data_IF_266991889235
#
_entry.id   IF_266991889235
#
_cell.length_a   1.000
_cell.length_b   1.000
_cell.length_c   1.000
_cell.angle_alpha   90.00
_cell.angle_beta   90.00
_cell.angle_gamma   90.00
#
_symmetry.space_group_name_H-M   'P 1'
#
loop_
_entity.id
_entity.type
_entity.pdbx_description
1 polymer ?
#
# COMPACT_ATOMS: atom_id res chain seq x y z
N UNK A 1 -28.21 -40.01 27.61
CA UNK A 1 -26.07 -40.37 28.10
C UNK A 1 -26.07 -40.95 26.78
N UNK A 2 -26.35 -42.06 26.22
CA UNK A 2 -25.71 -42.72 25.10
C UNK A 2 -25.45 -42.14 23.97
N UNK A 3 -26.00 -40.57 23.61
CA UNK A 3 -26.05 -40.09 22.28
C UNK A 3 -25.16 -38.59 22.97
N UNK A 4 -24.39 -38.41 23.97
CA UNK A 4 -23.45 -37.48 24.33
C UNK A 4 -22.37 -38.43 24.28
N UNK A 5 -22.03 -40.01 24.52
CA UNK A 5 -21.24 -40.39 24.09
C UNK A 5 -20.81 -40.88 22.45
N UNK A 6 -21.59 -40.79 21.80
CA UNK A 6 -21.43 -40.51 20.09
C UNK A 6 -21.13 -39.64 19.81
N UNK A 7 -20.99 -38.50 20.62
CA UNK A 7 -20.09 -37.06 19.83
C UNK A 7 -18.78 -36.58 20.49
N UNK A 8 -18.52 -37.45 21.34
CA UNK A 8 -17.24 -37.27 22.43
C UNK A 8 -16.37 -37.04 21.27
N UNK A 9 -15.69 -37.04 20.10
CA UNK A 9 -15.00 -37.00 18.94
C UNK A 9 -15.36 -35.63 18.65
N UNK A 10 -16.31 -35.29 18.78
CA UNK A 10 -16.15 -33.82 18.03
C UNK A 10 -16.53 -32.91 18.87
N UNK A 11 -16.50 -33.29 20.49
CA UNK A 11 -16.35 -32.40 21.58
C UNK A 11 -14.89 -32.14 21.50
N UNK A 12 -14.18 -33.53 21.37
CA UNK A 12 -12.43 -33.58 21.66
C UNK A 12 -11.78 -32.63 20.49
N UNK A 13 -12.20 -32.51 18.99
CA UNK A 13 -12.27 -31.79 18.17
C UNK A 13 -12.34 -30.43 18.35
N UNK A 14 -13.85 -29.71 19.18
CA UNK A 14 -14.36 -28.32 19.59
C UNK A 14 -12.98 -27.86 20.62
N UNK A 15 -13.09 -28.77 22.00
CA UNK A 15 -12.31 -28.43 22.57
C UNK A 15 -10.79 -27.99 22.62
N UNK A 16 -10.05 -29.36 21.94
CA UNK A 16 -8.89 -29.07 21.11
C UNK A 16 -8.91 -28.04 20.24
N UNK A 17 -9.63 -27.52 19.38
CA UNK A 17 -9.30 -26.06 18.85
C UNK A 17 -9.88 -24.99 19.47
N UNK A 18 -10.50 -24.94 20.45
CA UNK A 18 -10.84 -24.02 21.12
C UNK A 18 -9.58 -23.80 21.78
N UNK A 19 -8.80 -24.81 22.74
CA UNK A 19 -7.51 -24.80 23.63
C UNK A 19 -6.41 -24.25 22.45
N UNK A 20 -6.34 -24.47 21.05
CA UNK A 20 -5.14 -23.92 20.23
C UNK A 20 -5.55 -22.59 20.19
N UNK A 21 -6.89 -22.43 19.85
CA UNK A 21 -7.26 -20.56 19.52
C UNK A 21 -6.63 -19.94 21.07
N UNK A 22 -7.17 -20.29 22.22
CA UNK A 22 -7.05 -19.73 23.60
C UNK A 22 -5.05 -19.87 23.98
N UNK A 23 -4.41 -20.96 23.48
CA UNK A 23 -3.13 -20.77 23.82
C UNK A 23 -2.33 -20.26 22.72
N UNK A 24 -2.94 -19.46 21.75
CA UNK A 24 -1.92 -19.11 20.88
C UNK A 24 -2.31 -17.30 20.82
N UNK A 25 -3.67 -17.13 21.15
CA UNK A 25 -4.29 -15.95 21.64
C UNK A 25 -3.31 -14.93 22.56
N UNK A 26 -2.06 -15.26 22.77
CA UNK A 26 -1.49 -14.12 23.43
C UNK A 26 -1.29 -12.71 22.65
N UNK A 27 -1.35 -13.00 21.34
CA UNK A 27 -1.20 -11.78 20.67
C UNK A 27 -2.95 -11.77 19.56
N UNK A 28 -3.43 -10.62 19.06
CA UNK A 28 -4.68 -10.24 18.13
C UNK A 28 -4.30 -10.66 17.08
N UNK A 29 -3.65 -11.27 16.50
CA UNK A 29 -3.25 -11.44 14.95
C UNK A 29 -4.21 -13.27 14.54
N UNK A 30 -5.31 -13.63 15.38
CA UNK A 30 -5.89 -14.73 15.58
C UNK A 30 -7.49 -14.79 15.41
N UNK A 31 -8.03 -13.57 15.40
CA UNK A 31 -9.08 -13.28 15.19
C UNK A 31 -9.93 -14.24 14.63
N UNK A 32 -10.21 -13.93 13.06
CA UNK A 32 -10.49 -15.17 12.29
C UNK A 32 -10.51 -16.76 12.23
N UNK A 33 -9.38 -16.95 12.84
CA UNK A 33 -9.31 -18.38 12.97
C UNK A 33 -10.28 -18.96 13.90
N UNK A 34 -10.31 -18.38 15.06
CA UNK A 34 -10.95 -18.35 16.26
C UNK A 34 -12.40 -17.96 15.80
N UNK A 35 -13.07 -17.02 15.41
CA UNK A 35 -14.44 -16.90 14.38
C UNK A 35 -14.92 -18.29 13.55
N UNK A 36 -13.90 -18.37 12.48
CA UNK A 36 -14.48 -19.82 11.97
C UNK A 36 -14.39 -21.05 12.55
N UNK A 37 -13.32 -21.41 14.14
CA UNK A 37 -13.98 -22.35 14.32
C UNK A 37 -15.10 -22.28 15.81
N UNK A 38 -15.46 -20.80 15.82
CA UNK A 38 -16.72 -20.70 16.51
C UNK A 38 -17.83 -21.00 15.46
N UNK A 39 -18.07 -20.52 14.05
CA UNK A 39 -18.99 -21.00 13.58
C UNK A 39 -19.09 -22.76 12.95
N UNK A 40 -17.98 -23.54 12.82
CA UNK A 40 -17.18 -24.61 13.00
C UNK A 40 -18.52 -25.15 14.56
N UNK A 41 -18.07 -24.58 15.71
CA UNK A 41 -19.25 -25.33 16.59
C UNK A 41 -20.42 -25.13 16.31
N UNK A 42 -21.03 -23.78 16.12
CA UNK A 42 -22.55 -23.23 15.67
C UNK A 42 -23.16 -24.48 14.94
N UNK A 43 -22.30 -25.09 13.99
CA UNK A 43 -22.84 -25.95 12.80
C UNK A 43 -22.86 -27.22 13.45
N UNK A 44 -22.40 -27.78 14.56
CA UNK A 44 -22.32 -29.34 15.12
C UNK A 44 -23.87 -29.00 16.20
N UNK A 45 -23.82 -28.01 16.62
CA UNK A 45 -25.08 -28.01 17.96
C UNK A 45 -26.37 -28.44 17.34
N UNK A 46 -26.86 -27.87 15.84
CA UNK A 46 -27.99 -28.67 16.05
C UNK A 46 -28.00 -29.71 15.42
N UNK A 47 -27.03 -30.94 15.54
CA UNK A 47 -26.87 -32.31 14.98
C UNK A 47 -27.74 -33.28 16.21
N UNK A 48 -27.46 -32.17 17.23
CA UNK A 48 -28.20 -32.98 18.54
C UNK A 48 -29.82 -33.57 18.27
N UNK A 49 -30.45 -32.53 17.41
CA UNK A 49 -32.07 -32.18 17.75
C UNK A 49 -32.18 -32.94 16.04
N UNK A 50 -31.82 -32.85 14.79
CA UNK A 50 -32.00 -32.69 13.76
C UNK A 50 -31.44 -34.35 13.44
N UNK A 51 -33.35 -34.79 12.85
CA UNK A 51 -33.47 -36.10 12.44
C UNK A 51 -33.33 -36.74 10.83
N UNK A 52 -33.50 -35.46 10.48
CA UNK A 52 -33.22 -35.33 8.60
C UNK A 52 -31.63 -35.15 8.12
N UNK A 53 -31.81 -36.44 7.47
CA UNK A 53 -30.01 -36.88 7.10
C UNK A 53 -29.48 -35.88 6.35
N UNK A 54 -30.13 -35.02 5.49
CA UNK A 54 -29.91 -34.32 4.33
C UNK A 54 -29.28 -33.06 5.43
N UNK A 55 -29.56 -32.62 6.32
CA UNK A 55 -29.74 -31.42 7.31
C UNK A 55 -28.22 -32.26 7.74
N UNK A 56 -28.53 -33.16 8.71
CA UNK A 56 -27.20 -33.91 9.06
C UNK A 56 -26.33 -33.74 8.38
N UNK A 57 -25.63 -34.16 6.99
CA UNK A 57 -24.98 -34.02 6.30
C UNK A 57 -24.88 -32.41 6.16
N UNK A 58 -25.37 -31.45 5.41
CA UNK A 58 -24.71 -30.26 5.56
C UNK A 58 -24.60 -29.83 6.80
N UNK A 59 -24.68 -29.68 7.85
CA UNK A 59 -24.03 -29.46 8.78
C UNK A 59 -22.86 -29.53 9.20
N UNK A 60 -22.40 -30.94 8.98
CA UNK A 60 -21.01 -31.84 8.73
C UNK A 60 -20.21 -31.38 7.65
N UNK A 61 -20.68 -30.79 6.63
CA UNK A 61 -19.73 -30.63 5.48
C UNK A 61 -19.35 -28.75 6.01
N UNK A 62 -20.05 -28.42 6.57
CA UNK A 62 -20.49 -26.38 6.75
C UNK A 62 -19.24 -26.59 7.96
N UNK A 63 -19.05 -28.13 8.80
CA UNK A 63 -18.35 -27.75 10.09
C UNK A 63 -16.71 -27.86 9.61
N UNK A 64 -17.00 -29.04 8.70
CA UNK A 64 -16.04 -28.99 8.00
C UNK A 64 -15.34 -28.15 7.31
N UNK A 65 -15.44 -27.11 6.52
CA UNK A 65 -15.72 -26.04 5.77
C UNK A 65 -14.75 -25.14 6.89
N UNK A 66 -15.98 -24.70 7.93
CA UNK A 66 -15.46 -23.91 8.76
C UNK A 66 -13.83 -23.91 9.38
N UNK A 67 -13.77 -25.28 9.41
CA UNK A 67 -12.74 -25.97 10.68
C UNK A 67 -11.39 -25.87 9.59
N UNK A 68 -11.49 -26.32 8.17
CA UNK A 68 -10.37 -26.04 7.06
C UNK A 68 -10.06 -24.69 6.87
N UNK A 69 -11.21 -23.73 7.23
CA UNK A 69 -10.71 -22.22 7.22
C UNK A 69 -10.35 -21.49 8.34
N UNK A 70 -10.37 -22.06 9.59
CA UNK A 70 -9.89 -21.38 10.76
C UNK A 70 -8.12 -21.83 10.73
N UNK A 71 -7.89 -23.75 9.93
CA UNK A 71 -6.24 -24.02 10.26
C UNK A 71 -5.73 -22.98 8.95
N UNK A 72 -6.51 -22.74 7.82
CA UNK A 72 -5.85 -22.26 6.89
C UNK A 72 -5.79 -20.46 7.45
N UNK A 73 -6.67 -19.67 8.27
CA UNK A 73 -6.02 -18.61 8.48
C UNK A 73 -4.80 -18.74 9.66
N UNK A 74 -5.24 -19.80 10.66
CA UNK A 74 -4.18 -19.80 11.48
C UNK A 74 -2.28 -20.26 10.70
N UNK A 75 -2.47 -21.45 10.00
CA UNK A 75 -1.32 -21.52 8.75
C UNK A 75 -0.84 -19.78 8.27
N UNK A 76 -1.55 -19.30 7.76
CA UNK A 76 -1.15 -18.22 6.91
C UNK A 76 -0.90 -17.06 7.80
N UNK A 77 -1.73 -17.05 9.29
CA UNK A 77 -1.19 -15.55 10.27
C UNK A 77 0.16 -16.21 10.15
N UNK A 78 0.93 -17.50 10.67
CA UNK A 78 1.82 -17.79 10.90
C UNK A 78 3.12 -17.64 10.42
N UNK A 79 2.66 -17.61 8.63
CA UNK A 79 3.59 -17.19 8.02
C UNK A 79 3.70 -15.73 7.78
N UNK A 80 2.73 -14.82 8.08
CA UNK A 80 2.52 -13.52 8.09
C UNK A 80 3.52 -13.18 9.09
N UNK A 81 3.21 -13.71 10.28
CA UNK A 81 4.40 -13.21 11.53
C UNK A 81 5.99 -13.50 11.04
N UNK A 82 6.28 -14.55 10.13
CA UNK A 82 7.61 -14.79 9.70
C UNK A 82 7.81 -13.61 8.56
N UNK A 83 7.05 -13.16 7.64
CA UNK A 83 7.36 -12.23 6.67
C UNK A 83 6.97 -10.76 6.52
N UNK A 84 7.46 -9.60 6.75
CA UNK A 84 8.02 -8.63 7.45
C UNK A 84 6.79 -7.39 7.05
N UNK A 85 5.88 -8.15 6.10
CA UNK A 85 4.34 -6.88 5.87
C UNK A 85 3.28 -7.14 6.72
N UNK A 86 2.95 -6.07 7.23
CA UNK A 86 2.09 -6.06 8.32
C UNK A 86 1.19 -5.01 7.39
N UNK A 87 0.09 -5.45 6.80
CA UNK A 87 -0.61 -4.32 5.93
C UNK A 87 -1.27 -3.28 6.97
N UNK A 88 -0.74 -1.79 6.64
CA UNK A 88 -1.63 -1.09 7.28
C UNK A 88 -3.07 -0.99 7.52
N UNK A 89 -3.69 -1.07 8.91
CA UNK A 89 -4.96 -1.14 9.14
C UNK A 89 -5.63 0.32 8.70
N UNK A 90 -6.77 -0.08 7.18
CA UNK A 90 -7.53 0.76 6.90
C UNK A 90 -8.65 0.97 7.98
N UNK A 91 -8.85 2.16 8.96
CA UNK A 91 -9.90 2.45 9.09
C UNK A 91 -10.26 2.29 10.83
N UNK A 92 -10.35 3.73 11.38
CA UNK A 92 -10.72 3.66 12.56
C UNK A 92 -11.04 3.10 13.64
N UNK A 93 -9.98 1.83 14.30
CA UNK A 93 -10.13 1.60 15.76
C UNK A 93 -8.67 2.33 16.40
N UNK A 94 -8.75 3.09 17.51
CA UNK A 94 -7.84 3.32 17.98
C UNK A 94 -6.72 2.15 18.32
N UNK A 95 -5.33 2.49 17.51
CA UNK A 95 -4.46 1.49 17.18
C UNK A 95 -3.69 0.78 18.88
N UNK A 96 -3.70 -0.31 18.18
CA UNK A 96 -3.67 -1.08 19.64
C UNK A 96 -2.52 -0.55 20.38
N UNK A 97 -1.79 -0.64 21.44
CA UNK A 97 -0.82 0.42 22.15
C UNK A 97 0.16 -0.38 21.27
N UNK A 98 1.17 0.49 21.25
CA UNK A 98 2.16 0.67 19.99
C UNK A 98 2.00 0.38 18.57
N UNK A 99 1.31 0.90 17.94
CA UNK A 99 1.10 0.75 16.46
C UNK A 99 1.09 2.26 16.25
N UNK A 100 1.68 2.63 15.52
CA UNK A 100 2.17 3.93 14.93
C UNK A 100 1.11 4.93 14.61
N UNK A 101 0.82 6.28 15.22
CA UNK A 101 -0.22 7.39 14.81
C UNK A 101 0.17 7.76 13.81
N UNK A 102 1.40 7.18 12.75
CA UNK A 102 1.55 7.68 11.54
C UNK A 102 0.88 8.15 10.34
N UNK A 103 -0.14 7.73 10.49
CA UNK A 103 -1.43 7.56 9.76
C UNK A 103 -2.66 8.53 10.13
N UNK A 104 -2.91 9.31 11.32
CA UNK A 104 -3.54 10.45 12.11
C UNK A 104 -3.61 11.28 11.00
N UNK A 105 -3.11 11.76 10.28
CA UNK A 105 -3.67 12.47 9.17
C UNK A 105 -3.57 12.06 7.60
N UNK A 106 -4.49 11.28 7.69
CA UNK A 106 -5.41 10.56 6.41
C UNK A 106 -6.98 11.11 6.84
N UNK A 107 -7.20 11.24 5.79
CA UNK A 107 -9.11 11.50 5.55
C UNK A 107 -9.38 10.74 4.01
N UNK A 108 -10.68 10.33 4.39
CA UNK A 108 -11.16 9.95 2.83
C UNK A 108 -11.17 10.72 2.18
N UNK A 109 -10.77 10.55 0.43
CA UNK A 109 -10.73 11.39 -0.45
C UNK A 109 -11.49 10.59 -1.29
N UNK A 110 -12.77 11.55 -2.08
CA UNK A 110 -13.72 11.08 -3.21
C UNK A 110 -13.20 10.71 -4.28
N UNK A 111 -12.03 11.15 -4.68
CA UNK A 111 -11.02 10.74 -5.98
C UNK A 111 -9.83 9.90 -5.96
N UNK A 112 -9.08 10.22 -5.00
CA UNK A 112 -7.74 9.31 -4.52
C UNK A 112 -8.01 8.34 -3.55
N UNK A 113 -9.29 8.10 -3.47
CA UNK A 113 -9.32 6.81 -1.95
C UNK A 113 -9.46 6.98 -0.62
N UNK A 114 -8.16 7.94 -0.24
CA UNK A 114 -7.58 8.59 0.49
C UNK A 114 -6.69 9.74 0.31
N UNK A 115 -6.38 10.39 1.21
CA UNK A 115 -5.51 11.44 0.84
C UNK A 115 -5.30 11.87 2.53
N UNK A 116 -4.20 13.09 2.33
CA UNK A 116 -3.60 14.10 3.61
C UNK A 116 -4.69 14.80 3.88
N UNK A 117 -4.92 14.84 5.16
CA UNK A 117 -6.00 15.58 6.08
C UNK A 117 -5.18 17.34 5.45
N UNK A 118 -5.99 18.22 5.21
CA UNK A 118 -5.71 19.64 4.97
C UNK A 118 -5.33 20.22 6.59
N UNK A 119 -3.94 19.95 7.11
CA UNK A 119 -3.78 20.70 8.16
C UNK A 119 -1.78 20.61 8.57
N UNK A 120 -1.98 21.49 8.82
CA UNK A 120 -0.30 21.42 9.50
C UNK A 120 -0.20 20.81 10.56
N UNK A 121 0.25 19.92 10.45
CA UNK A 121 0.85 19.23 11.94
C UNK A 121 2.04 18.65 12.08
N UNK A 122 2.58 17.92 13.52
CA UNK A 122 3.59 17.40 14.04
C UNK A 122 3.21 16.27 14.55
N UNK A 123 3.35 15.58 13.72
CA UNK A 123 2.86 14.09 14.69
C UNK A 123 3.78 13.21 14.64
N UNK A 124 3.84 12.25 16.09
CA UNK A 124 4.83 11.67 16.43
C UNK A 124 4.46 10.22 16.01
N UNK A 125 5.67 9.63 15.30
CA UNK A 125 5.21 8.25 14.17
C UNK A 125 6.50 6.81 14.74
N UNK A 126 5.74 6.35 15.28
CA UNK A 126 6.49 4.97 16.28
C UNK A 126 5.63 3.81 15.76
N UNK A 127 6.86 3.09 15.31
CA UNK A 127 6.58 1.58 14.98
C UNK A 127 7.36 0.53 15.25
N UNK A 128 6.75 -0.83 16.46
CA UNK A 128 7.55 -1.14 16.71
C UNK A 128 7.15 -3.14 16.29
N UNK A 129 7.54 -3.83 16.66
CA UNK A 129 7.29 -5.15 16.34
C UNK A 129 7.16 -6.25 18.04
N UNK A 130 6.73 -6.20 18.39
CA UNK A 130 6.10 -6.36 19.86
C UNK A 130 6.93 -5.98 20.76
N UNK A 131 7.70 -5.63 21.29
CA UNK A 131 8.20 -4.67 22.57
C UNK A 131 9.69 -4.19 21.85
N UNK A 132 9.80 -4.11 20.47
CA UNK A 132 10.86 -3.74 19.83
C UNK A 132 10.35 -3.16 18.65
N UNK A 133 11.64 -1.68 19.08
CA UNK A 133 10.76 -0.11 18.27
C UNK A 133 11.83 -0.42 17.14
N UNK A 134 10.62 -0.28 15.78
CA UNK A 134 11.10 0.13 14.47
C UNK A 134 11.95 0.96 14.25
N UNK A 135 11.16 2.20 14.39
CA UNK A 135 11.19 3.43 14.30
C UNK A 135 10.53 4.58 15.11
N UNK A 136 11.20 5.65 16.34
CA UNK A 136 10.13 6.69 16.08
C UNK A 136 10.73 7.77 15.98
N UNK A 137 9.97 8.31 15.07
CA UNK A 137 10.24 9.94 14.51
C UNK A 137 9.05 10.61 14.62
N UNK A 138 9.32 12.09 14.20
CA UNK A 138 8.30 13.27 13.87
C UNK A 138 8.35 13.13 12.42
N UNK A 139 6.88 13.32 11.96
CA UNK A 139 6.67 13.64 10.37
C UNK A 139 5.87 15.30 10.74
N UNK A 140 5.83 16.42 9.89
CA UNK A 140 5.69 17.45 10.01
C UNK A 140 5.00 17.29 8.41
N UNK A 141 3.64 17.89 8.96
CA UNK A 141 3.20 18.57 7.47
C UNK A 141 2.48 20.15 7.29
N UNK A 142 2.89 20.18 6.11
CA UNK A 142 2.15 21.69 5.91
C UNK A 142 0.27 21.90 6.20
N UNK A 143 0.13 22.86 5.71
CA UNK A 143 -1.28 23.33 5.29
C UNK A 143 -2.45 22.39 4.40
N UNK A 144 -1.55 22.04 3.31
CA UNK A 144 -2.25 21.03 2.42
C UNK A 144 -2.24 19.76 2.92
N UNK A 145 -1.78 19.49 3.67
CA UNK A 145 -1.51 18.22 4.36
C UNK A 145 -0.08 17.06 4.18
N UNK A 146 0.39 17.82 3.15
CA UNK A 146 1.53 17.11 2.56
C UNK A 146 3.03 17.70 3.37
N UNK A 147 3.47 15.96 3.10
CA UNK A 147 4.97 16.11 3.91
C UNK A 147 6.03 17.20 3.71
N UNK A 148 6.42 17.98 4.75
CA UNK A 148 7.06 19.42 4.51
C UNK A 148 8.37 19.04 3.48
N UNK A 149 9.07 19.83 2.68
CA UNK A 149 10.23 19.69 2.40
C UNK A 149 10.53 21.17 2.52
N UNK A 150 11.72 21.83 1.82
CA UNK A 150 12.54 22.97 2.73
C UNK A 150 11.68 24.02 1.69
N UNK A 151 11.12 25.08 2.45
CA UNK A 151 9.80 25.94 1.79
C UNK A 151 10.88 27.45 1.53
N UNK A 152 11.01 27.50 0.75
CA UNK A 152 12.08 28.66 -0.47
C UNK A 152 11.19 30.02 -0.53
N UNK A 153 9.87 29.89 -0.33
CA UNK A 153 8.94 31.23 -1.14
C UNK A 153 8.97 31.40 -2.05
N UNK A 154 9.23 32.99 -2.46
CA UNK A 154 9.13 33.56 -3.42
C UNK A 154 10.59 33.38 -4.37
N UNK A 155 11.73 32.99 -3.70
CA UNK A 155 13.09 32.65 -4.42
C UNK A 155 12.97 31.54 -5.62
N UNK A 156 11.79 30.77 -5.10
CA UNK A 156 12.23 29.62 -5.90
C UNK A 156 11.36 30.14 -7.59
N UNK A 157 11.85 29.96 -8.65
CA UNK A 157 11.72 29.92 -9.89
C UNK A 157 11.28 28.30 -10.20
N UNK A 158 11.86 27.47 -9.73
CA UNK A 158 11.91 26.39 -10.63
C UNK A 158 10.79 25.32 -9.48
N UNK A 159 9.62 24.32 -9.88
CA UNK A 159 9.60 23.31 -8.90
C UNK A 159 9.82 22.16 -9.44
N UNK A 160 9.62 21.18 -8.10
CA UNK A 160 9.72 19.87 -8.34
C UNK A 160 9.02 18.64 -7.50
N UNK A 161 8.16 18.03 -8.37
CA UNK A 161 7.09 17.62 -7.50
C UNK A 161 7.56 15.93 -7.47
N UNK A 162 7.41 15.65 -6.41
CA UNK A 162 7.69 14.12 -5.89
C UNK A 162 6.20 13.71 -6.27
N UNK A 163 5.58 12.31 -6.96
CA UNK A 163 5.00 11.44 -7.08
C UNK A 163 5.39 10.29 -5.98
N UNK A 164 4.65 9.36 -6.07
CA UNK A 164 4.50 8.07 -5.66
C UNK A 164 3.60 7.69 -4.06
N UNK A 165 4.59 6.47 -3.62
CA UNK A 165 4.22 5.64 -2.10
C UNK A 165 4.63 6.01 -1.42
N UNK A 166 4.98 5.29 -0.29
CA UNK A 166 5.66 5.24 1.37
C UNK A 166 7.06 5.64 0.69
N UNK A 167 7.55 4.80 -0.11
CA UNK A 167 9.23 5.12 -0.14
C UNK A 167 9.61 6.77 -0.74
N UNK A 168 8.25 7.66 -1.46
CA UNK A 168 8.55 9.06 -1.78
C UNK A 168 7.87 9.76 -0.36
N UNK A 169 6.74 9.07 0.20
CA UNK A 169 6.79 10.02 1.46
C UNK A 169 8.10 10.02 2.63
N UNK A 170 8.34 9.03 2.44
CA UNK A 170 9.61 8.37 3.61
C UNK A 170 9.03 7.73 4.54
N UNK A 171 8.21 7.05 4.69
CA UNK A 171 8.16 6.45 5.76
C UNK A 171 9.07 5.64 6.34
N UNK A 172 8.81 6.22 8.09
CA UNK A 172 10.20 5.61 9.04
C UNK A 172 11.33 6.47 8.66
N UNK A 173 11.51 7.67 8.04
CA UNK A 173 12.58 8.28 8.47
C UNK A 173 12.13 9.46 8.64
N UNK A 174 12.68 10.77 9.20
CA UNK A 174 12.81 12.26 9.78
C UNK A 174 12.05 12.67 8.54
N UNK A 175 11.53 14.03 9.11
CA UNK A 175 11.23 15.04 7.73
C UNK A 175 13.09 15.15 6.60
N UNK A 176 13.89 15.48 7.29
CA UNK A 176 15.04 15.85 6.69
C UNK A 176 15.37 14.79 6.21
N UNK A 177 15.40 13.49 6.48
CA UNK A 177 16.09 12.24 5.55
C UNK A 177 15.07 11.64 4.22
N UNK A 178 13.43 12.18 4.14
CA UNK A 178 13.35 12.05 3.23
C UNK A 178 13.67 12.47 1.78
N UNK A 179 13.92 11.81 0.49
CA UNK A 179 14.93 12.12 -0.29
C UNK A 179 13.85 13.17 -1.21
N UNK A 180 12.67 13.41 -1.23
CA UNK A 180 12.63 15.19 -1.49
C UNK A 180 12.76 16.00 -0.89
N UNK A 181 12.89 16.02 -0.02
CA UNK A 181 13.66 17.41 1.41
C UNK A 181 15.55 17.51 1.08
N UNK A 182 15.94 16.36 1.10
CA UNK A 182 17.09 16.11 0.84
C UNK A 182 17.42 16.47 -0.80
N UNK A 183 16.41 16.61 -1.80
CA UNK A 183 16.87 16.68 -2.87
C UNK A 183 16.80 18.92 -3.00
N UNK A 184 15.52 19.26 -2.75
CA UNK A 184 15.30 20.31 -1.97
C UNK A 184 16.56 21.19 -1.14
N UNK A 185 17.39 20.23 0.10
CA UNK A 185 18.53 21.15 0.28
C UNK A 185 19.56 21.04 -0.57
N UNK A 186 19.93 20.07 -1.26
CA UNK A 186 20.77 20.26 -2.73
C UNK A 186 20.48 21.07 -3.52
N UNK A 187 19.36 21.45 -3.74
CA UNK A 187 19.37 22.36 -5.63
C UNK A 187 19.38 23.70 -4.90
N UNK A 188 19.51 24.00 -3.78
CA UNK A 188 18.93 25.28 -2.76
C UNK A 188 18.15 26.40 -3.02
N UNK A 189 18.09 27.91 -2.93
CA UNK A 189 16.56 28.20 -2.80
C UNK A 189 15.69 28.65 -4.19
N UNK A 190 16.48 28.23 -5.72
CA UNK A 190 16.36 28.23 -6.98
C UNK A 190 15.06 27.47 -7.09
N UNK A 191 14.79 26.38 -6.13
CA UNK A 191 14.00 25.32 -6.21
C UNK A 191 12.76 25.10 -5.31
N UNK A 192 11.89 25.08 -5.17
CA UNK A 192 10.64 24.63 -4.02
C UNK A 192 10.49 22.98 -4.58
N UNK A 193 11.06 22.16 -3.93
CA UNK A 193 10.53 20.76 -3.83
C UNK A 193 9.09 20.87 -3.27
N UNK A 194 8.36 19.56 -3.93
CA UNK A 194 6.95 19.23 -2.96
C UNK A 194 7.19 17.46 -2.96
N UNK A 195 6.46 17.04 -2.03
CA UNK A 195 6.60 15.57 -1.56
C UNK A 195 4.74 15.31 -1.75
N UNK A 196 4.77 14.56 -2.82
CA UNK A 196 3.01 14.54 -2.98
C UNK A 196 3.06 12.51 -3.00
N UNK A 197 4.42 12.05 -2.00
CA UNK A 197 4.26 10.58 -1.57
C UNK A 197 2.64 10.00 -0.95
N UNK A 198 2.63 9.47 -0.77
CA UNK A 198 1.74 8.57 0.15
C UNK A 198 1.33 7.43 0.39
N UNK A 199 1.56 6.71 1.50
CA UNK A 199 1.68 5.72 2.13
C UNK A 199 0.24 4.62 1.64
N UNK A 200 1.15 3.54 0.73
CA UNK A 200 0.02 2.99 -0.01
C UNK A 200 -0.31 3.16 -1.45
N UNK A 201 -0.25 4.31 -2.01
CA UNK A 201 -0.59 4.86 -3.72
C UNK A 201 0.13 3.81 -4.53
N UNK A 202 -0.23 3.94 -5.42
CA UNK A 202 -0.13 3.34 -6.66
C UNK A 202 -0.39 3.96 -7.86
N UNK A 203 -0.01 3.44 -9.03
CA UNK A 203 0.13 4.19 -10.27
C UNK A 203 -1.12 5.13 -10.55
N UNK A 204 -2.29 4.38 -10.20
CA UNK A 204 -3.71 4.87 -10.29
C UNK A 204 -4.22 6.15 -9.51
N UNK A 205 -3.73 6.32 -8.34
CA UNK A 205 -3.30 7.50 -7.60
C UNK A 205 -2.82 8.79 -7.98
N UNK A 206 -1.48 8.32 -8.70
CA UNK A 206 -0.63 9.38 -9.20
C UNK A 206 -1.49 9.78 -10.74
N UNK A 207 -1.90 9.14 -11.32
CA UNK A 207 -2.87 9.41 -12.40
C UNK A 207 -3.82 10.69 -12.22
N UNK A 208 -4.55 9.76 -11.33
CA UNK A 208 -6.24 10.56 -11.30
C UNK A 208 -5.21 11.99 -9.96
N UNK A 209 -4.20 12.53 -9.23
CA UNK A 209 -3.83 13.61 -9.05
C UNK A 209 -3.75 14.16 -10.33
N UNK A 210 -2.41 13.88 -11.29
CA UNK A 210 -2.53 14.64 -12.58
C UNK A 210 -3.77 15.39 -12.96
N UNK A 211 -4.33 14.59 -13.24
CA UNK A 211 -5.82 15.04 -14.46
C UNK A 211 -6.55 15.68 -13.54
N UNK A 212 -6.56 15.43 -11.94
CA UNK A 212 -7.69 16.30 -11.25
C UNK A 212 -7.36 17.77 -11.07
N UNK A 213 -6.55 18.09 -11.89
CA UNK A 213 -6.26 19.51 -11.67
C UNK A 213 -5.61 20.62 -10.14
N UNK A 214 -5.88 19.25 -9.29
CA UNK A 214 -5.19 20.12 -7.92
C UNK A 214 -3.42 20.47 -7.88
N UNK A 215 -3.14 20.09 -9.29
CA UNK A 215 -1.49 20.57 -9.31
C UNK A 215 -1.32 21.43 -9.67
N UNK A 216 -2.56 22.51 -10.68
CA UNK A 216 -2.85 23.71 -11.63
C UNK A 216 -2.02 24.64 -10.87
N UNK A 217 -2.16 25.00 -9.25
CA UNK A 217 -1.80 26.34 -9.08
C UNK A 217 0.02 26.33 -8.81
N UNK A 218 0.45 25.03 -8.51
CA UNK A 218 1.99 24.90 -8.55
C UNK A 218 2.26 25.72 -10.72
N UNK A 219 1.51 24.91 -11.34
CA UNK A 219 2.08 24.70 -12.88
C UNK A 219 1.98 26.17 -13.16
N UNK A 220 0.91 26.87 -12.43
CA UNK A 220 1.06 28.51 -12.60
C UNK A 220 1.91 29.51 -11.96
N UNK A 221 2.35 28.94 -10.92
CA UNK A 221 3.02 29.56 -9.93
C UNK A 221 4.72 29.87 -10.34
N UNK A 222 5.10 28.55 -11.02
CA UNK A 222 6.59 28.81 -10.92
C UNK A 222 6.81 28.32 -12.73
N UNK A 223 7.90 28.98 -12.92
CA UNK A 223 8.40 29.09 -14.33
C UNK A 223 8.82 27.75 -15.16
N UNK A 224 9.21 27.00 -14.63
CA UNK A 224 9.28 25.95 -14.57
C UNK A 224 9.06 24.78 -13.75
N UNK A 225 8.75 23.23 -14.13
CA UNK A 225 8.13 22.17 -13.40
C UNK A 225 8.69 20.81 -13.83
N UNK A 226 9.46 20.47 -12.69
CA UNK A 226 9.51 18.74 -12.81
C UNK A 226 8.82 17.79 -12.09
N UNK A 227 8.24 16.67 -13.23
CA UNK A 227 7.41 16.14 -12.15
C UNK A 227 8.08 14.12 -12.34
N UNK A 228 8.64 13.91 -11.12
CA UNK A 228 9.29 12.97 -10.71
C UNK A 228 7.94 12.05 -9.98
N UNK A 229 8.08 10.22 -10.73
CA UNK A 229 7.51 9.58 -9.97
C UNK A 229 8.10 8.17 -9.31
N UNK A 230 8.54 7.86 -8.51
CA UNK A 230 8.82 6.58 -8.28
C UNK A 230 8.35 5.19 -8.21
N UNK A 231 8.65 4.76 -9.26
CA UNK A 231 7.59 3.77 -9.02
C UNK A 231 8.16 1.92 -8.28
N UNK A 232 7.72 0.86 -7.95
CA UNK A 232 7.99 -0.13 -7.03
C UNK A 232 6.97 -1.15 -8.31
N UNK A 233 7.35 -2.24 -8.36
CA UNK A 233 6.65 -3.21 -9.05
C UNK A 233 5.68 -3.73 -8.38
N UNK A 234 5.11 -3.09 -7.00
CA UNK A 234 3.69 -3.50 -6.32
C UNK A 234 2.83 -2.52 -6.54
N UNK A 235 3.29 -1.72 -7.21
CA UNK A 235 2.68 -0.80 -8.12
C UNK A 235 1.64 -1.59 -8.60
N UNK A 236 1.66 -2.36 -9.90
CA UNK A 236 1.64 -3.07 -11.12
C UNK A 236 0.47 -3.22 -10.36
N UNK A 237 0.25 -4.37 -9.37
CA UNK A 237 -0.48 -4.99 -7.82
C UNK A 237 -1.93 -4.15 -8.05
N UNK A 238 -1.13 -2.68 -7.26
CA UNK A 238 -1.81 -1.39 -6.48
C UNK A 238 -3.06 -1.23 -7.69
N UNK A 239 -2.52 -1.00 -8.83
CA UNK A 239 -3.25 -0.39 -9.95
C UNK A 239 -4.38 -1.36 -10.43
N UNK A 240 -4.27 -2.44 -10.08
CA UNK A 240 -5.17 -3.62 -10.42
C UNK A 240 -6.20 -3.65 -9.28
N UNK A 241 -6.44 -3.74 -8.08
CA UNK A 241 -6.91 -3.03 -7.20
C UNK A 241 -6.75 -4.41 -6.20
N UNK A 242 -5.83 -5.04 -6.23
CA UNK A 242 -5.54 -6.06 -5.07
C UNK A 242 -4.31 -5.42 -3.72
N UNK A 243 -4.68 -3.89 -3.91
CA UNK A 243 -4.59 -3.46 -2.19
C UNK A 243 -5.41 -3.82 -1.43
N UNK A 244 -5.80 -4.52 -0.35
CA UNK A 244 -6.88 -4.33 0.80
C UNK A 244 -6.86 -3.10 1.13
N UNK A 245 -6.05 -2.27 1.01
CA UNK A 245 -6.16 -1.14 1.95
C UNK A 245 -7.12 -0.05 0.72
N UNK A 246 -6.84 -0.32 -0.46
CA UNK A 246 -7.24 0.80 -1.32
C UNK A 246 -8.43 0.78 -1.79
N UNK A 247 -9.52 0.33 -0.66
CA UNK A 247 -10.84 -0.43 -1.85
C UNK A 247 -11.99 1.03 -2.39
N UNK A 248 -11.53 2.17 -1.87
CA UNK A 248 -11.91 3.17 -2.21
C UNK A 248 -11.33 3.87 -3.23
N UNK A 249 -9.98 3.67 -3.79
CA UNK A 249 -8.75 4.11 -4.72
C UNK A 249 -9.76 4.01 -6.41
N UNK A 250 -9.17 5.06 -7.01
CA UNK A 250 -9.64 5.51 -8.54
C UNK A 250 -9.50 4.51 -9.14
N UNK A 251 -10.57 3.95 -9.85
CA UNK A 251 -10.36 2.40 -10.57
C UNK A 251 -10.02 3.07 -12.29
N UNK A 252 -8.99 2.48 -13.18
CA UNK A 252 -8.70 2.51 -14.53
C UNK A 252 -8.88 1.45 -14.94
N UNK A 253 -8.82 1.28 -16.22
CA UNK A 253 -9.09 0.00 -17.26
C UNK A 253 -8.43 0.62 -18.55
N UNK A 254 -8.02 -0.50 -19.20
CA UNK A 254 -7.34 -0.16 -20.53
C UNK A 254 -8.49 -0.33 -21.11
N UNK A 255 -9.02 0.72 -22.10
CA UNK A 255 -9.86 0.74 -23.06
C UNK A 255 -8.79 1.22 -24.42
N UNK A 256 -9.30 0.62 -25.34
CA UNK A 256 -8.48 1.19 -27.17
C UNK A 256 -6.67 1.39 -26.65
N UNK A 257 -6.54 0.91 -25.65
CA UNK A 257 -4.91 0.71 -25.52
C UNK A 257 -4.33 2.09 -24.11
N UNK A 258 -6.19 3.07 -23.83
CA UNK A 258 -6.01 4.32 -22.87
C UNK A 258 -6.32 3.90 -21.75
N UNK A 259 -5.48 4.38 -20.98
CA UNK A 259 -6.15 4.07 -19.72
C UNK A 259 -7.43 4.85 -19.17
N UNK A 260 -8.77 4.00 -19.00
CA UNK A 260 -10.02 5.33 -18.67
C UNK A 260 -10.16 4.79 -17.33
N UNK A 261 -10.71 6.08 -16.65
CA UNK A 261 -11.32 6.17 -15.22
C UNK A 261 -12.42 5.86 -15.45
N UNK A 262 -12.39 4.81 -14.42
CA UNK A 262 -14.15 4.37 -14.26
C UNK A 262 -15.15 4.29 -12.88
N UNK A 263 -14.18 4.92 -12.14
CA UNK A 263 -15.01 5.29 -10.53
C UNK A 263 -13.89 5.04 -9.44
N UNK A 264 -14.38 4.29 -8.46
CA UNK A 264 -14.05 3.47 -7.55
C UNK A 264 -13.89 2.42 -7.64
N UNK A 265 -12.54 1.20 -7.08
CA UNK A 265 -12.75 0.18 -6.97
C UNK A 265 -14.05 -0.66 -6.32
N UNK A 266 -14.16 0.15 -5.34
CA UNK A 266 -15.46 -0.45 -4.81
C UNK A 266 -16.90 -0.09 -5.54
N UNK A 267 -16.49 1.21 -6.04
CA UNK A 267 -18.21 1.25 -6.94
C UNK A 267 -18.14 0.11 -8.48
N UNK A 268 -16.83 -0.66 -8.77
CA UNK A 268 -16.77 -1.71 -9.68
C UNK A 268 -17.45 -2.78 -9.18
N UNK A 269 -17.74 -3.38 -7.71
CA UNK A 269 -17.91 -4.33 -6.68
C UNK A 269 -19.05 -4.46 -6.86
N UNK A 270 -19.42 -5.81 -6.61
CA UNK A 270 -21.26 -6.35 -6.05
C UNK A 270 -21.16 -5.51 -5.04
N UNK A 271 -22.45 -5.56 -4.12
CA UNK A 271 -22.86 -5.14 -2.79
C UNK A 271 -22.20 -6.34 -1.96
N UNK A 272 -22.62 -7.55 -2.57
CA UNK A 272 -22.02 -8.71 -1.95
C UNK A 272 -20.46 -8.90 -1.43
N UNK A 273 -19.71 -8.69 -2.74
CA UNK A 273 -18.24 -8.39 -2.64
C UNK A 273 -18.18 -7.00 -1.35
N UNK A 274 -18.39 -6.17 -1.77
CA UNK A 274 -18.52 -5.14 -0.49
C UNK A 274 -18.57 -5.16 0.67
N UNK A 275 -19.39 -6.24 1.33
CA UNK A 275 -20.10 -6.79 2.42
C UNK A 275 -18.79 -7.41 2.73
N UNK A 276 -18.59 -8.59 2.14
CA UNK A 276 -17.44 -9.24 2.44
C UNK A 276 -15.96 -9.20 2.37
N UNK A 277 -15.35 -7.86 1.35
CA UNK A 277 -13.99 -7.02 1.86
C UNK A 277 -14.41 -6.01 3.26
N UNK A 278 -15.20 -5.83 3.37
CA UNK A 278 -15.58 -5.17 4.64
C UNK A 278 -15.78 -5.68 5.86
N UNK A 279 -16.15 -7.03 6.23
CA UNK A 279 -16.34 -8.14 7.05
C UNK A 279 -14.92 -8.80 7.38
N UNK A 280 -14.53 -9.37 6.14
CA UNK A 280 -13.24 -10.16 6.09
C UNK A 280 -11.70 -9.24 5.83
N UNK A 281 -11.46 -8.01 6.01
CA UNK A 281 -10.11 -6.98 5.58
C UNK A 281 -9.10 -7.56 6.48
N UNK A 282 -9.25 -8.20 7.24
CA UNK A 282 -8.31 -8.48 8.84
C UNK A 282 -8.29 -10.06 8.37
N UNK A 283 -9.11 -10.93 7.07
CA UNK A 283 -8.33 -12.26 7.17
C UNK A 283 -7.14 -12.40 6.52
N UNK A 284 -6.21 -13.15 6.82
CA UNK A 284 -5.07 -13.38 5.81
C UNK A 284 -5.52 -14.47 4.74
N UNK A 285 -5.80 -15.57 5.00
CA UNK A 285 -6.77 -15.98 4.51
C UNK A 285 -7.70 -15.42 3.34
N UNK A 286 -8.49 -14.54 3.21
CA UNK A 286 -9.44 -14.06 2.44
C UNK A 286 -8.25 -13.13 1.85
N UNK A 287 -7.68 -12.18 2.43
CA UNK A 287 -6.51 -11.26 1.52
C UNK A 287 -5.52 -12.90 0.54
N UNK A 288 -5.25 -13.56 0.92
CA UNK A 288 -4.52 -14.63 0.15
C UNK A 288 -5.01 -14.86 -1.24
N UNK A 289 -6.78 -15.48 -0.61
CA UNK A 289 -7.71 -15.91 -1.76
C UNK A 289 -7.56 -14.81 -2.95
N UNK A 290 -7.84 -13.74 -2.09
CA UNK A 290 -8.46 -12.77 -3.19
C UNK A 290 -7.11 -12.21 -4.04
N UNK A 291 -6.17 -12.26 -3.51
CA UNK A 291 -4.43 -12.00 -4.24
C UNK A 291 -4.25 -12.93 -5.13
N UNK A 292 -4.70 -14.36 -5.43
CA UNK A 292 -4.31 -15.46 -6.62
C UNK A 292 -4.47 -14.72 -7.67
N UNK A 293 -5.73 -14.18 -7.91
CA UNK A 293 -5.95 -13.56 -9.57
C UNK A 293 -4.56 -12.71 -10.39
N UNK A 294 -3.85 -12.25 -9.03
CA UNK A 294 -2.65 -11.29 -9.33
C UNK A 294 -1.77 -11.96 -10.93
N UNK A 295 -1.54 -12.72 -9.95
CA UNK A 295 -0.23 -13.43 -10.83
C UNK A 295 -0.96 -13.89 -12.28
N UNK A 296 -1.75 -14.73 -12.73
CA UNK A 296 -2.94 -15.10 -13.98
C UNK A 296 -3.04 -13.87 -14.84
N UNK A 297 -3.49 -12.39 -14.16
CA UNK A 297 -3.82 -11.12 -14.98
C UNK A 297 -2.32 -9.96 -15.07
N UNK A 298 -1.16 -10.50 -14.42
CA UNK A 298 -0.19 -9.75 -14.12
C UNK A 298 0.54 -9.09 -15.22
N UNK A 299 0.21 -9.59 -17.07
CA UNK A 299 0.33 -9.07 -17.95
C UNK A 299 -0.15 -8.00 -18.05
N UNK A 300 -1.87 -7.91 -18.27
CA UNK A 300 -2.92 -6.90 -18.13
C UNK A 300 -2.92 -6.22 -17.54
N UNK A 301 -2.30 -6.34 -16.49
CA UNK A 301 -2.40 -5.15 -15.45
C UNK A 301 -0.72 -4.27 -15.38
N UNK A 302 -0.06 -4.96 -16.50
CA UNK A 302 1.32 -4.54 -16.22
C UNK A 302 1.35 -3.51 -17.78
N UNK A 303 0.50 -3.66 -18.79
CA UNK A 303 -0.79 -3.21 -20.38
C UNK A 303 -0.95 -1.82 -19.39
N UNK A 304 -1.56 -2.43 -18.00
CA UNK A 304 -2.70 -0.94 -17.84
C UNK A 304 -1.77 0.22 -16.99
N UNK A 305 -1.00 -0.73 -16.17
CA UNK A 305 0.34 0.33 -15.49
C UNK A 305 0.97 1.27 -16.62
N UNK A 306 1.50 0.18 -17.58
CA UNK A 306 2.12 1.43 -18.73
C UNK A 306 1.48 2.51 -19.56
N UNK A 307 -0.09 1.96 -19.60
CA UNK A 307 -0.80 3.02 -20.21
C UNK A 307 -0.78 4.03 -19.16
N UNK A 308 -1.13 3.63 -17.89
CA UNK A 308 -0.98 4.91 -17.01
C UNK A 308 0.08 6.07 -17.04
N UNK A 309 1.45 5.45 -17.26
CA UNK A 309 2.20 6.23 -17.23
C UNK A 309 1.88 6.71 -18.33
N UNK A 310 1.72 6.66 -19.40
CA UNK A 310 1.86 7.16 -20.53
C UNK A 310 0.94 8.20 -20.64
N UNK A 311 -0.47 7.83 -20.40
CA UNK A 311 -1.08 8.69 -20.11
C UNK A 311 -0.89 10.08 -19.11
N UNK A 312 -0.56 9.83 -18.47
CA UNK A 312 0.14 10.82 -17.44
C UNK A 312 1.36 11.87 -18.06
N UNK A 313 2.11 11.37 -18.57
CA UNK A 313 2.82 12.16 -19.53
C UNK A 313 2.34 12.38 -20.81
N UNK A 314 1.34 12.23 -20.86
CA UNK A 314 0.92 13.12 -22.14
C UNK A 314 -0.50 14.62 -21.72
N UNK A 315 -0.53 13.92 -20.60
CA UNK A 315 -1.39 14.84 -19.45
C UNK A 315 -0.53 15.78 -19.20
N UNK A 316 0.73 15.57 -18.50
CA UNK A 316 1.92 16.95 -18.24
C UNK A 316 1.66 17.41 -19.76
N UNK A 317 2.38 17.03 -21.00
CA UNK A 317 2.93 17.60 -22.13
C UNK A 317 1.72 18.80 -22.39
N UNK A 318 0.50 17.91 -22.58
CA UNK A 318 -0.38 18.79 -23.03
C UNK A 318 -0.73 19.64 -22.07
N UNK A 319 -1.33 19.94 -21.42
CA UNK A 319 -1.66 20.86 -20.20
C UNK A 319 -0.78 21.70 -19.68
N UNK A 320 0.47 21.25 -19.29
CA UNK A 320 1.22 22.12 -18.71
C UNK A 320 2.60 22.50 -19.03
N UNK A 321 2.98 21.51 -20.13
CA UNK A 321 3.92 21.45 -21.39
C UNK A 321 5.35 21.26 -20.22
N UNK A 322 4.74 20.06 -19.79
CA UNK A 322 6.24 19.37 -18.50
C UNK A 322 5.98 17.89 -19.13
N UNK A 323 7.07 16.64 -18.34
CA UNK A 323 7.30 15.91 -18.88
C UNK A 323 6.87 14.80 -17.52
N UNK A 324 6.30 13.74 -17.39
CA UNK A 324 6.66 12.28 -16.11
C UNK A 324 8.38 11.69 -16.64
N UNK A 325 9.19 12.27 -14.94
CA UNK A 325 10.36 11.87 -15.14
C UNK A 325 10.24 10.31 -14.16
N UNK A 326 10.28 9.30 -14.82
CA UNK A 326 10.04 8.07 -13.92
C UNK A 326 11.61 7.30 -13.02
N UNK A 327 11.42 7.80 -11.89
CA UNK A 327 12.46 7.07 -10.94
C UNK A 327 12.31 5.36 -10.86
N UNK A 328 12.95 4.68 -11.38
CA UNK A 328 12.87 3.05 -11.83
C UNK A 328 13.71 2.73 -10.34
N UNK A 329 12.90 2.26 -9.28
CA UNK A 329 13.38 1.34 -8.06
C UNK A 329 14.43 0.31 -8.82
N UNK A 330 15.39 -0.41 -8.04
CA UNK A 330 15.53 -1.07 -8.29
C UNK A 330 15.23 -2.86 -8.67
N UNK A 331 13.67 -3.11 -8.26
CA UNK A 331 12.98 -4.19 -8.67
C UNK A 331 12.67 -4.01 -10.20
N UNK A 332 12.10 -2.87 -10.49
CA UNK A 332 11.28 -2.19 -11.99
C UNK A 332 12.55 -2.30 -12.98
N UNK A 333 13.85 -2.50 -12.74
CA UNK A 333 15.22 -2.22 -14.02
C UNK A 333 13.94 -2.99 -15.34
N UNK A 334 13.61 -4.38 -15.30
CA UNK A 334 12.74 -4.74 -16.04
C UNK A 334 11.89 -4.30 -16.90
N UNK A 335 11.80 -2.98 -16.98
CA UNK A 335 10.88 -2.06 -17.52
C UNK A 335 11.05 -0.68 -17.89
N UNK A 336 12.58 -0.81 -18.14
CA UNK A 336 13.04 0.16 -18.55
C UNK A 336 13.40 0.55 -19.84
N UNK A 337 13.08 -0.48 -20.55
CA UNK A 337 12.46 -0.83 -22.05
C UNK A 337 11.73 -0.09 -22.48
N UNK A 338 10.46 -0.94 -21.74
CA UNK A 338 8.78 -0.06 -21.86
C UNK A 338 8.38 1.24 -21.86
N UNK A 339 9.53 1.78 -20.53
CA UNK A 339 9.71 3.31 -20.22
C UNK A 339 9.92 3.88 -21.37
N UNK A 340 11.47 3.76 -22.01
CA UNK A 340 11.55 4.17 -23.24
C UNK A 340 10.87 4.16 -24.24
N UNK A 341 10.27 2.65 -24.43
CA UNK A 341 9.51 2.85 -25.28
C UNK A 341 8.34 3.92 -25.69
N UNK A 342 8.09 4.56 -24.73
CA UNK A 342 6.72 5.26 -24.30
C UNK A 342 7.15 7.00 -24.24
N UNK A 343 8.37 7.00 -24.78
CA UNK A 343 9.15 8.36 -24.55
C UNK A 343 9.31 8.93 -23.37
N UNK A 344 9.05 8.41 -22.36
CA UNK A 344 9.21 8.53 -20.73
C UNK A 344 10.80 8.88 -20.72
N UNK A 345 10.86 9.69 -19.73
CA UNK A 345 12.39 10.23 -19.16
C UNK A 345 12.75 9.42 -17.88
N UNK A 346 13.92 8.89 -17.93
CA UNK A 346 14.17 7.44 -16.60
C UNK A 346 15.41 8.18 -16.02
N UNK A 347 14.80 8.18 -14.37
CA UNK A 347 15.98 8.01 -13.54
C UNK A 347 16.70 6.52 -13.07
N UNK A 348 17.55 5.88 -13.94
CA UNK A 348 18.16 4.68 -13.08
C UNK A 348 18.92 5.23 -11.89
N UNK A 349 18.38 5.08 -10.68
CA UNK A 349 19.49 4.93 -9.32
C UNK A 349 21.06 4.16 -9.19
N UNK A 350 20.50 3.00 -9.90
CA UNK A 350 21.03 1.83 -9.46
C UNK A 350 22.79 2.16 -9.72
N UNK A 351 22.84 2.85 -10.75
CA UNK A 351 24.92 3.00 -10.19
C UNK A 351 25.22 3.96 -8.72
N UNK A 352 24.09 4.37 -8.17
CA UNK A 352 24.24 4.68 -6.66
C UNK A 352 24.17 3.77 -5.57
N UNK A 353 23.91 2.33 -5.99
CA UNK A 353 23.93 0.96 -5.09
C UNK A 353 24.39 0.09 -5.89
N UNK A 354 25.72 0.17 -5.56
CA UNK A 354 26.34 -0.76 -6.27
C UNK A 354 26.44 -2.29 -5.61
N UNK A 355 26.03 -2.63 -4.45
CA UNK A 355 25.52 -3.82 -3.36
C UNK A 355 24.31 -4.34 -3.49
N UNK A 356 23.21 -3.44 -4.07
CA UNK A 356 21.84 -3.69 -3.45
C UNK A 356 21.35 -4.90 -3.91
N UNK A 357 21.75 -5.93 -5.05
CA UNK A 357 21.35 -7.35 -5.14
C UNK A 357 22.12 -8.29 -3.98
N UNK A 358 23.31 -7.91 -3.15
CA UNK A 358 23.75 -8.67 -2.62
C UNK A 358 23.89 -8.36 -0.94
N UNK A 359 23.48 -7.06 -0.88
CA UNK A 359 23.12 -6.33 0.37
C UNK A 359 22.21 -5.57 1.04
N UNK A 360 20.77 -5.77 0.15
CA UNK A 360 18.94 -5.43 0.38
C UNK A 360 19.03 -4.76 1.63
N UNK A 361 20.05 -5.43 2.70
CA UNK A 361 19.68 -4.74 4.24
C UNK A 361 20.35 -3.81 4.49
N UNK A 362 21.29 -2.96 3.80
CA UNK A 362 22.05 -1.42 4.11
C UNK A 362 21.53 -0.67 4.03
N UNK A 363 20.06 -0.68 2.76
CA UNK A 363 19.51 -0.07 2.52
C UNK A 363 17.85 0.41 2.78
N UNK A 364 17.41 -1.05 3.44
CA UNK A 364 16.14 -1.25 3.99
C UNK A 364 16.39 -0.09 5.45
N UNK A 365 15.09 -0.13 6.07
CA UNK A 365 14.64 -0.08 7.91
C UNK A 365 14.79 -1.69 8.02
N UNK A 366 15.51 -1.58 9.09
CA UNK A 366 15.35 -3.41 10.12
C UNK A 366 14.16 -3.76 10.41
N UNK A 367 13.64 -4.85 9.52
CA UNK A 367 12.33 -5.43 10.20
C UNK A 367 11.09 -3.98 9.77
N UNK A 368 11.64 -3.32 8.31
CA UNK A 368 10.05 -2.63 8.04
C UNK A 368 10.16 -2.65 6.39
N UNK A 369 11.42 -2.75 5.71
CA UNK A 369 12.00 -3.11 4.36
C UNK A 369 11.44 -1.92 3.44
N UNK A 370 10.94 -0.74 4.10
CA UNK A 370 11.23 0.62 3.60
C UNK A 370 12.47 1.33 3.51
N UNK A 371 12.86 2.34 2.50
CA UNK A 371 14.64 2.73 2.56
C UNK A 371 14.64 3.40 3.63
N UNK A 372 16.02 3.04 4.03
CA UNK A 372 16.43 3.53 4.75
C UNK A 372 17.16 5.23 4.99
N UNK A 373 17.48 6.07 5.56
CA UNK A 373 18.16 7.34 5.27
C UNK A 373 19.45 7.19 4.64
N UNK A 374 20.28 6.01 4.31
CA UNK A 374 21.16 6.23 3.14
C UNK A 374 20.69 6.00 2.00
N UNK A 375 19.56 4.48 1.95
CA UNK A 375 19.37 4.81 0.63
C UNK A 375 18.33 6.17 -0.05
N UNK A 376 18.01 6.91 0.89
CA UNK A 376 17.00 8.47 0.66
C UNK A 376 18.11 9.13 0.06
N UNK A 377 19.42 8.99 0.60
CA UNK A 377 20.62 9.94 0.13
C UNK A 377 20.89 9.90 -0.86
N UNK A 378 21.17 8.28 -1.54
CA UNK A 378 21.99 8.22 -2.76
C UNK A 378 20.29 8.59 -3.31
N UNK A 379 19.09 8.36 -3.23
CA UNK A 379 18.14 8.42 -4.49
C UNK A 379 17.79 10.13 -4.59
N UNK A 380 17.77 10.96 -3.67
CA UNK A 380 17.93 12.29 -3.81
C UNK A 380 19.49 12.44 -4.85
N UNK A 381 20.62 11.77 -4.52
CA UNK A 381 22.17 12.39 -5.07
C UNK A 381 21.47 11.76 -6.90
N UNK A 382 20.77 10.61 -7.04
CA UNK A 382 20.51 10.20 -8.45
C UNK A 382 19.64 11.31 -8.99
N UNK A 383 18.55 11.46 -8.46
CA UNK A 383 17.21 13.07 -8.92
C UNK A 383 18.44 13.97 -9.34
N UNK A 384 19.21 14.62 -8.14
CA UNK A 384 19.96 15.92 -7.93
C UNK A 384 21.15 15.47 -9.32
N UNK A 385 21.53 15.06 -9.68
CA UNK A 385 22.28 14.49 -10.53
C UNK A 385 21.94 14.76 -12.49
N UNK A 386 20.65 14.37 -12.12
CA UNK A 386 20.06 14.34 -12.94
C UNK A 386 19.43 15.46 -13.76
N UNK A 387 18.65 16.35 -12.66
CA UNK A 387 18.46 17.88 -13.07
C UNK A 387 19.25 18.81 -12.92
N UNK A 388 20.79 18.42 -12.60
CA UNK A 388 22.08 18.99 -13.10
C UNK A 388 22.16 18.72 -14.71
N UNK A 389 21.91 18.35 -14.97
CA UNK A 389 22.63 17.84 -16.43
C UNK A 389 21.38 18.19 -17.29
N UNK A 390 20.06 19.07 -16.85
CA UNK A 390 18.89 19.25 -17.71
C UNK A 390 19.29 20.75 -18.25
N UNK A 391 18.74 21.31 -19.25
CA UNK A 391 19.10 22.69 -19.95
C UNK A 391 18.41 23.30 -18.94
N UNK A 392 19.02 24.66 -18.57
CA UNK A 392 18.70 25.87 -17.66
C UNK A 392 17.68 26.56 -18.29
#
# INVERSE_FOLDING_TARGET
MKMLLRLWPVWLLVAGTAWICFWVNKQDLYIWSMVFAGLAIVCVLPLYRIRQSWLVYTCICMTSVFAALSVGELYLTRGASKSEYVPLPQHAHPPAPGVAECLSNIQPDPLLGYGPKPEQSRTSCMRAIGDVPVYDIIVTTLDSGWRITPQRGDKARTAVLFLGCSYTFGDGLRDEQSYPYLVGEALGDAYQTFNFGMSGYGTHQMLALIESGRLDDIFKRYEKVYVFYLTLDDHIRRCGGYAPWDTDGPRYILQDGVATYTGSFAQSRSWLRRGLDKILEHSNLYTALTGLPFDTHRKALTDLYLAMLDKANKVLEQKYHSNLVVISWMENKSYTKEYSALGLQVVDPSPYFPDFATNKDAYGIKNDGHPNARAATLLAQAVVDYLRRQPR
#
